data_IF_690409113148
#
_entry.id   IF_690409113148
#
_cell.length_a   1.000
_cell.length_b   1.000
_cell.length_c   1.000
_cell.angle_alpha   90.00
_cell.angle_beta   90.00
_cell.angle_gamma   90.00
#
_symmetry.space_group_name_H-M   'P 1'
#
loop_
_entity.id
_entity.type
_entity.pdbx_description
1 polymer ?
#
# COMPACT_ATOMS: atom_id res chain seq x y z
N UNK A 1 -29.88 -50.59 -24.23
CA UNK A 1 -28.59 -49.57 -24.52
C UNK A 1 -29.65 -48.19 -23.89
N UNK A 2 -28.87 -47.50 -23.31
CA UNK A 2 -29.48 -46.17 -22.34
C UNK A 2 -29.54 -46.07 -20.96
N UNK A 3 -27.99 -45.71 -20.32
CA UNK A 3 -28.30 -45.57 -19.03
C UNK A 3 -28.48 -43.48 -19.08
N UNK A 4 -28.39 -42.88 -17.88
CA UNK A 4 -28.85 -43.34 -16.70
C UNK A 4 -29.40 -41.61 -16.06
N UNK A 5 -29.79 -42.08 -14.87
CA UNK A 5 -29.28 -41.14 -14.09
C UNK A 5 -29.67 -40.92 -12.72
N UNK A 6 -28.95 -41.62 -11.53
CA UNK A 6 -29.79 -41.83 -10.10
C UNK A 6 -29.65 -40.12 -9.59
N UNK A 7 -30.33 -39.94 -8.57
CA UNK A 7 -30.70 -39.38 -7.86
C UNK A 7 -29.59 -39.55 -6.99
N UNK A 8 -29.06 -38.56 -6.32
CA UNK A 8 -28.05 -38.39 -5.25
C UNK A 8 -28.05 -37.41 -4.30
N UNK A 9 -28.56 -37.54 -3.28
CA UNK A 9 -28.50 -37.11 -1.90
C UNK A 9 -27.56 -35.72 -1.89
N UNK A 10 -27.71 -34.70 -1.30
CA UNK A 10 -27.52 -33.81 0.04
C UNK A 10 -25.99 -33.62 0.42
N UNK A 11 -25.19 -32.94 0.42
CA UNK A 11 -24.08 -32.33 1.14
C UNK A 11 -24.31 -30.54 0.97
N UNK A 12 -24.51 -29.55 2.02
CA UNK A 12 -23.87 -28.64 2.45
C UNK A 12 -22.70 -29.03 3.13
N UNK A 13 -21.67 -28.50 2.54
CA UNK A 13 -21.33 -27.08 3.57
C UNK A 13 -19.94 -25.81 3.16
N UNK A 14 -20.13 -24.70 3.51
CA UNK A 14 -19.18 -23.98 4.07
C UNK A 14 -18.24 -22.75 2.63
N UNK A 15 -18.34 -21.55 2.96
CA UNK A 15 -17.77 -20.47 2.32
C UNK A 15 -17.69 -20.49 1.20
N UNK A 16 -18.19 -19.26 0.75
CA UNK A 16 -17.71 -18.66 -0.26
C UNK A 16 -17.44 -17.25 0.24
N UNK A 17 -15.74 -17.82 0.24
CA UNK A 17 -15.20 -16.06 0.79
C UNK A 17 -15.36 -15.42 -0.15
N UNK A 18 -15.43 -13.85 0.36
CA UNK A 18 -15.90 -12.95 -0.72
C UNK A 18 -13.80 -12.43 -1.11
N UNK A 19 -14.04 -12.81 -2.78
CA UNK A 19 -13.01 -12.49 -3.23
C UNK A 19 -13.11 -10.92 -3.23
N UNK A 20 -12.62 -9.92 -2.15
CA UNK A 20 -12.42 -8.14 -2.46
C UNK A 20 -11.22 -8.34 -3.67
N UNK A 21 -11.60 -8.37 -4.95
CA UNK A 21 -11.07 -7.85 -6.17
C UNK A 21 -10.53 -6.73 -5.90
N UNK A 22 -9.01 -6.21 -5.53
CA UNK A 22 -8.53 -5.08 -5.27
C UNK A 22 -8.18 -4.67 -6.92
N UNK A 23 -9.16 -3.82 -7.44
CA UNK A 23 -8.66 -3.01 -8.33
C UNK A 23 -8.61 -1.60 -8.71
N UNK A 24 -6.98 -1.57 -8.01
CA UNK A 24 -6.38 -0.82 -7.79
C UNK A 24 -5.02 -0.50 -8.94
N UNK A 25 -5.59 -0.45 -10.29
CA UNK A 25 -4.72 -0.58 -11.69
C UNK A 25 -5.74 0.57 -11.86
N UNK A 26 -4.70 1.85 -11.58
CA UNK A 26 -4.75 2.80 -12.70
C UNK A 26 -5.29 4.76 -11.90
N UNK A 27 -4.56 4.93 -10.97
CA UNK A 27 -4.02 6.20 -10.35
C UNK A 27 -2.65 6.66 -10.98
N UNK A 28 -1.85 6.10 -11.95
CA UNK A 28 -0.83 7.12 -11.81
C UNK A 28 -0.90 8.43 -12.69
N UNK A 29 -1.68 9.20 -12.40
CA UNK A 29 -1.01 10.36 -13.34
C UNK A 29 -1.98 11.80 -13.08
N UNK A 30 -2.49 11.82 -11.39
CA UNK A 30 -2.93 13.18 -10.86
C UNK A 30 -2.74 12.94 -9.56
N UNK A 31 -2.40 11.63 -9.12
CA UNK A 31 -2.87 11.55 -7.25
C UNK A 31 -1.34 12.33 -7.17
N UNK A 32 -2.08 12.92 -5.79
CA UNK A 32 -0.91 13.60 -5.01
C UNK A 32 -0.72 12.38 -4.02
N UNK A 33 0.57 12.21 -4.00
CA UNK A 33 1.15 11.00 -3.27
C UNK A 33 1.39 11.20 -2.16
N UNK A 34 1.12 12.45 -1.35
CA UNK A 34 1.05 12.75 0.47
C UNK A 34 -0.37 12.46 0.42
N UNK A 35 -1.30 12.58 -0.12
CA UNK A 35 -2.63 11.81 0.19
C UNK A 35 -2.84 10.48 0.14
N UNK A 36 -2.26 9.66 0.07
CA UNK A 36 -1.95 7.97 0.14
C UNK A 36 -2.04 7.64 1.66
N UNK A 37 -2.85 6.98 1.70
CA UNK A 37 -2.92 6.49 2.99
C UNK A 37 -2.12 5.86 3.68
N UNK A 38 -1.44 4.98 5.00
CA UNK A 38 -0.58 4.20 5.30
C UNK A 38 -0.76 3.08 4.93
N UNK A 39 -2.50 2.87 5.03
CA UNK A 39 -2.80 1.19 4.60
C UNK A 39 -2.56 1.01 3.13
N UNK A 40 -2.74 2.07 2.21
CA UNK A 40 -2.41 2.33 0.88
C UNK A 40 -1.19 2.17 0.31
N UNK A 41 -0.25 2.63 1.15
CA UNK A 41 0.71 2.92 1.07
C UNK A 41 1.58 1.21 1.66
N UNK A 42 1.22 0.75 2.32
CA UNK A 42 1.88 -0.67 3.01
C UNK A 42 1.29 -1.99 1.97
N UNK A 43 -0.16 -1.65 1.83
CA UNK A 43 -0.65 -2.72 0.67
C UNK A 43 0.30 -2.32 -0.77
N UNK A 44 1.19 -1.80 -1.06
CA UNK A 44 1.89 -1.11 -2.13
C UNK A 44 3.33 -2.66 -2.23
N UNK A 45 3.57 -2.93 -3.79
CA UNK A 45 4.56 -3.51 -3.95
C UNK A 45 5.93 -2.65 -3.85
N UNK A 46 7.10 -3.06 -3.33
CA UNK A 46 8.51 -2.33 -3.09
C UNK A 46 8.34 -0.76 -4.29
N UNK A 47 8.72 -1.87 -5.64
CA UNK A 47 8.52 -0.39 -6.77
C UNK A 47 7.71 0.76 -6.71
N UNK A 48 6.36 0.52 -6.17
CA UNK A 48 5.32 1.05 -6.15
C UNK A 48 5.69 2.29 -4.76
N UNK A 49 6.10 1.35 -3.71
CA UNK A 49 6.22 2.10 -2.75
C UNK A 49 7.70 3.08 -3.15
N UNK A 50 8.82 2.92 -3.67
CA UNK A 50 9.78 3.46 -4.22
C UNK A 50 9.07 4.91 -5.24
N UNK A 51 8.35 4.67 -6.23
CA UNK A 51 7.87 5.55 -6.81
C UNK A 51 6.68 6.51 -5.92
N UNK A 52 6.29 5.78 -4.82
CA UNK A 52 5.27 6.93 -4.09
C UNK A 52 6.48 7.97 -3.68
N UNK A 53 7.34 6.69 -2.56
CA UNK A 53 8.50 7.96 -1.83
C UNK A 53 8.99 8.71 -2.88
N UNK A 54 9.55 8.50 -4.23
CA UNK A 54 9.85 9.47 -5.08
C UNK A 54 8.98 10.65 -5.00
N UNK A 55 7.88 10.50 -5.89
CA UNK A 55 6.63 11.17 -5.99
C UNK A 55 6.24 12.48 -4.88
N UNK A 56 6.64 11.55 -3.75
CA UNK A 56 6.08 12.45 -2.16
C UNK A 56 7.70 13.46 -1.94
N UNK A 57 8.77 13.09 -2.33
CA UNK A 57 9.60 13.79 -2.21
C UNK A 57 9.66 15.40 -3.20
N UNK A 58 9.55 14.90 -4.49
CA UNK A 58 9.20 16.01 -5.36
C UNK A 58 8.22 17.21 -5.05
N UNK A 59 6.74 16.54 -4.88
CA UNK A 59 5.85 17.45 -4.25
C UNK A 59 6.36 18.51 -3.43
N UNK A 60 7.00 18.13 -2.81
CA UNK A 60 7.71 18.90 -1.93
C UNK A 60 9.44 19.71 -1.98
N UNK A 61 9.62 19.62 -2.78
CA UNK A 61 10.79 20.31 -3.97
C UNK A 61 11.64 19.64 -3.16
N UNK A 62 12.01 18.40 -2.60
CA UNK A 62 13.13 17.46 -2.38
C UNK A 62 13.62 17.02 -3.22
N UNK A 63 14.95 16.51 -3.62
CA UNK A 63 15.92 15.58 -4.27
C UNK A 63 15.43 14.08 -4.30
N UNK A 64 14.98 13.66 -5.01
CA UNK A 64 14.53 12.27 -5.20
C UNK A 64 15.64 11.22 -5.00
N UNK A 65 17.37 11.48 -5.62
CA UNK A 65 17.78 10.51 -5.35
C UNK A 65 19.15 10.80 -4.58
N UNK A 66 18.57 12.13 -3.56
CA UNK A 66 19.64 11.94 -2.54
C UNK A 66 19.13 11.24 -1.09
N UNK A 67 20.20 10.19 -1.27
CA UNK A 67 20.36 9.44 0.01
C UNK A 67 19.67 9.63 1.01
N UNK A 68 19.79 10.72 2.15
CA UNK A 68 19.13 11.51 3.28
C UNK A 68 17.63 11.67 3.27
N UNK A 69 17.24 12.53 1.89
CA UNK A 69 16.35 12.31 1.81
C UNK A 69 15.56 10.72 1.62
N UNK A 70 16.10 10.14 0.91
CA UNK A 70 15.32 8.84 0.82
C UNK A 70 15.52 8.29 1.95
N UNK A 71 16.28 7.79 2.81
CA UNK A 71 16.47 7.01 4.09
C UNK A 71 15.46 7.75 5.71
N UNK A 72 15.75 8.93 5.33
CA UNK A 72 14.96 10.40 6.62
C UNK A 72 12.97 9.79 6.08
N UNK A 73 13.09 9.89 4.65
CA UNK A 73 11.86 9.58 4.63
C UNK A 73 11.04 8.42 4.54
N UNK A 74 12.16 7.10 4.13
CA UNK A 74 11.64 6.01 4.64
C UNK A 74 11.15 5.34 5.86
N UNK A 75 12.55 5.80 6.97
CA UNK A 75 11.95 5.99 8.46
C UNK A 75 11.08 6.45 8.63
N UNK A 76 10.83 7.95 8.51
CA UNK A 76 9.52 8.45 8.84
C UNK A 76 8.24 7.60 8.47
N UNK A 77 8.02 7.20 7.40
CA UNK A 77 6.91 6.18 6.79
C UNK A 77 6.83 5.06 7.75
N UNK A 78 7.93 4.55 7.72
CA UNK A 78 7.90 3.30 8.60
C UNK A 78 7.30 3.73 10.29
N UNK A 79 8.13 4.28 11.15
CA UNK A 79 8.06 4.88 12.14
C UNK A 79 6.26 5.44 12.08
N UNK A 80 5.81 6.08 11.54
CA UNK A 80 4.72 6.99 11.21
C UNK A 80 3.70 5.48 10.98
N UNK A 81 3.75 4.77 9.90
CA UNK A 81 2.77 4.05 9.64
C UNK A 81 2.53 2.27 10.21
N UNK A 82 3.74 1.98 10.80
CA UNK A 82 3.60 0.60 11.65
C UNK A 82 4.48 -0.49 10.91
N UNK A 83 4.94 -0.24 9.80
CA UNK A 83 5.53 -0.78 8.74
C UNK A 83 6.23 -1.40 9.11
N UNK A 84 6.09 -3.47 8.97
CA UNK A 84 6.77 -4.36 9.47
C UNK A 84 7.12 -4.87 7.98
N UNK A 85 8.22 -5.55 7.59
CA UNK A 85 8.73 -6.38 6.71
C UNK A 85 8.77 -5.73 4.97
N UNK A 86 9.10 -4.29 5.57
CA UNK A 86 9.95 -3.54 4.41
C UNK A 86 9.47 -3.11 2.78
N UNK A 87 10.18 -4.73 2.23
CA UNK A 87 9.83 -4.91 0.81
C UNK A 87 8.65 -5.68 0.53
N UNK A 88 7.66 -6.27 1.14
CA UNK A 88 6.70 -6.97 0.30
C UNK A 88 5.10 -6.47 0.97
N UNK A 89 4.33 -6.13 0.08
CA UNK A 89 3.12 -6.21 0.48
C UNK A 89 2.81 -6.19 1.90
N UNK A 90 2.21 -5.76 2.33
CA UNK A 90 1.44 -5.86 4.06
C UNK A 90 0.25 -5.05 4.55
N UNK A 91 0.41 -4.46 5.99
CA UNK A 91 -0.43 -3.70 6.82
C UNK A 91 0.41 -2.90 7.42
N UNK A 92 0.28 -1.51 7.47
CA UNK A 92 -0.12 -0.58 8.34
C UNK A 92 -0.27 -1.04 9.90
N UNK A 93 -0.03 -0.98 11.04
CA UNK A 93 -0.31 -1.06 12.51
C UNK A 93 -0.59 0.02 13.16
N UNK A 94 0.12 1.36 12.46
CA UNK A 94 -0.44 2.85 12.99
C UNK A 94 -0.73 3.85 11.80
N UNK A 95 -1.75 4.45 12.35
CA UNK A 95 -1.79 5.90 11.42
C UNK A 95 -2.74 5.22 10.30
N UNK A 96 -3.31 4.10 10.05
CA UNK A 96 -3.69 3.79 8.85
C UNK A 96 -4.56 4.22 7.82
N UNK A 97 -5.82 4.65 8.05
CA UNK A 97 -6.75 6.29 7.58
C UNK A 97 -5.64 7.27 7.04
N UNK A 98 -4.26 7.89 7.84
CA UNK A 98 -3.64 8.89 7.42
C UNK A 98 -3.12 9.12 6.68
N UNK A 99 -2.89 10.24 6.07
CA UNK A 99 -2.10 9.80 5.07
C UNK A 99 -0.83 10.33 4.91
N UNK A 100 -0.29 9.95 3.82
CA UNK A 100 1.74 10.50 4.19
C UNK A 100 2.28 11.94 4.19
N UNK A 101 1.09 12.61 3.53
CA UNK A 101 1.87 14.04 4.38
C UNK A 101 2.39 14.25 5.45
N UNK A 102 0.94 13.67 6.60
CA UNK A 102 1.85 13.97 7.92
C UNK A 102 2.82 13.37 8.47
N UNK A 103 3.27 12.35 8.07
CA UNK A 103 4.65 11.48 8.22
C UNK A 103 5.94 12.08 8.81
N UNK A 104 5.34 13.88 7.67
CA UNK A 104 6.89 14.33 8.31
C UNK A 104 6.91 15.68 8.04
N UNK A 105 7.54 16.39 9.05
CA UNK A 105 7.92 18.10 8.95
C UNK A 105 8.28 18.06 7.81
N UNK A 106 7.86 18.42 6.62
CA UNK A 106 8.53 19.32 5.50
C UNK A 106 9.29 20.71 5.57
N UNK A 107 9.23 21.08 6.84
CA UNK A 107 10.06 22.45 7.02
C UNK A 107 11.34 21.76 7.56
N UNK A 108 11.61 20.52 7.87
CA UNK A 108 12.82 20.02 8.08
C UNK A 108 13.76 20.48 7.37
N UNK A 109 15.08 21.54 6.93
CA UNK A 109 16.07 20.88 6.30
C UNK A 109 17.01 19.78 6.04
N UNK A 110 17.13 18.83 6.97
CA UNK A 110 17.75 17.84 7.39
C UNK A 110 16.39 16.81 8.23
N UNK A 111 17.27 15.57 7.50
CA UNK A 111 16.92 14.21 8.55
C UNK A 111 17.59 13.07 8.60
#
# INVERSE_FOLDING_TARGET
MRHPSSTTSNRRPKACAALLVLSAACLASCSNAGATTCSEYAAKTYSEKQNTSKALLQEHDLEPNDVGNTVGLSKALDSYCGLTGGFQPGSSSKNVSSTLDKAVDWSAKRW
#
